data_IF_578218398565
#
_entry.id   IF_578218398565
#
_cell.length_a   1.000
_cell.length_b   1.000
_cell.length_c   1.000
_cell.angle_alpha   90.00
_cell.angle_beta   90.00
_cell.angle_gamma   90.00
#
_symmetry.space_group_name_H-M   'P 1'
#
loop_
_entity.id
_entity.type
_entity.pdbx_description
1 polymer ?
#
# COMPACT_ATOMS: atom_id res chain seq x y z
N UNK A 1 4.13 -0.59 14.05
CA UNK A 1 2.82 -1.08 13.24
C UNK A 1 1.87 -0.35 13.40
N UNK A 2 1.85 0.18 12.10
CA UNK A 2 0.76 1.39 11.89
C UNK A 2 -0.56 1.28 11.50
N UNK A 3 -1.73 1.17 11.65
CA UNK A 3 -3.27 0.68 10.61
C UNK A 3 -4.14 1.58 11.33
N UNK A 4 -5.34 1.31 10.82
CA UNK A 4 -6.87 1.84 10.60
C UNK A 4 -8.13 0.84 10.74
N UNK A 5 -8.98 1.48 10.99
CA UNK A 5 -10.38 0.45 11.13
C UNK A 5 -10.77 1.39 10.01
N UNK A 6 -11.54 0.34 8.90
CA UNK A 6 -12.23 0.81 7.09
C UNK A 6 -13.70 0.02 7.69
N UNK A 7 -14.95 0.91 7.69
CA UNK A 7 -16.00 0.48 7.17
C UNK A 7 -16.54 0.47 5.67
N UNK A 8 -16.52 -0.33 4.96
CA UNK A 8 -17.05 -0.78 3.74
C UNK A 8 -18.38 -0.67 3.75
N UNK A 9 -19.30 0.17 2.58
CA UNK A 9 -20.92 0.37 2.71
C UNK A 9 -21.23 0.45 0.86
N UNK A 10 -22.00 -0.65 0.76
CA UNK A 10 -22.23 -0.59 -0.90
C UNK A 10 -21.19 -0.67 -2.08
N UNK A 11 -20.46 -1.19 -1.25
CA UNK A 11 -18.85 -1.58 -2.60
C UNK A 11 -19.19 -3.27 -3.01
N UNK A 12 -18.98 -2.88 -4.71
CA UNK A 12 -19.46 -4.26 -4.77
C UNK A 12 -17.90 -5.07 -4.78
N UNK A 13 -17.88 -6.65 -4.46
CA UNK A 13 -16.52 -7.45 -4.58
C UNK A 13 -15.49 -7.62 -5.18
N UNK A 14 -15.96 -6.90 -6.42
CA UNK A 14 -14.79 -6.95 -7.30
C UNK A 14 -13.94 -5.39 -6.69
N UNK A 15 -14.42 -4.69 -6.81
CA UNK A 15 -14.30 -3.54 -5.94
C UNK A 15 -13.36 -3.26 -4.63
N UNK A 16 -13.78 -4.43 -3.89
CA UNK A 16 -13.32 -4.06 -2.49
C UNK A 16 -11.35 -4.55 -2.54
N UNK A 17 -11.03 -5.53 -2.80
CA UNK A 17 -9.71 -5.62 -3.32
C UNK A 17 -8.65 -4.27 -3.23
N UNK A 18 -8.73 -3.29 -4.69
CA UNK A 18 -7.97 -2.02 -5.61
C UNK A 18 -8.39 -1.48 -4.12
N UNK A 19 -9.49 -1.26 -3.51
CA UNK A 19 -10.21 -0.08 -2.38
C UNK A 19 -9.16 -0.20 -1.13
N UNK A 20 -9.00 -1.63 -0.57
CA UNK A 20 -8.03 -2.29 0.59
C UNK A 20 -6.72 -1.86 0.36
N UNK A 21 -6.28 -2.34 -0.92
CA UNK A 21 -4.67 -1.76 -1.35
C UNK A 21 -4.22 -0.77 -1.75
N UNK A 22 -5.16 0.18 -2.47
CA UNK A 22 -4.93 0.98 -2.77
C UNK A 22 -5.47 2.72 -1.84
N UNK A 23 -6.86 2.84 -1.39
CA UNK A 23 -7.51 3.57 -1.23
C UNK A 23 -7.46 3.84 0.22
N UNK A 24 -7.30 2.88 1.20
CA UNK A 24 -7.48 2.29 2.84
C UNK A 24 -5.57 2.96 3.09
N UNK A 25 -4.52 2.56 2.33
CA UNK A 25 -3.45 2.91 3.16
C UNK A 25 -2.75 4.37 2.21
N UNK A 26 -3.71 4.75 0.94
CA UNK A 26 -3.71 6.22 1.03
C UNK A 26 -3.65 6.97 1.42
N UNK A 27 -4.90 6.99 2.29
CA UNK A 27 -5.31 7.23 3.80
C UNK A 27 -4.18 8.00 5.00
N UNK A 28 -4.10 6.36 5.28
CA UNK A 28 -3.21 5.90 6.33
C UNK A 28 -1.73 6.94 6.00
N UNK A 29 -1.34 6.45 4.67
CA UNK A 29 0.31 7.02 4.48
C UNK A 29 0.59 8.96 5.09
N UNK A 30 -0.07 9.58 4.77
CA UNK A 30 0.34 10.87 5.29
C UNK A 30 0.77 10.90 6.49
N UNK A 31 -0.02 10.10 7.27
CA UNK A 31 -0.09 10.10 8.83
C UNK A 31 1.23 9.17 9.39
N UNK A 32 1.59 8.04 8.73
CA UNK A 32 2.44 6.89 8.84
C UNK A 32 3.81 7.75 7.74
N UNK A 33 4.39 8.30 7.44
CA UNK A 33 4.87 9.15 7.40
C UNK A 33 5.61 10.75 8.03
N UNK A 34 4.37 10.76 8.79
CA UNK A 34 4.85 12.02 9.39
C UNK A 34 5.27 11.36 11.07
N UNK A 35 4.89 10.50 11.10
CA UNK A 35 5.59 9.92 12.60
C UNK A 35 7.06 9.24 12.44
N UNK A 36 7.08 8.75 10.97
CA UNK A 36 8.92 8.44 10.79
C UNK A 36 9.72 9.83 10.65
N UNK A 37 8.99 10.79 9.98
CA UNK A 37 10.03 11.80 10.32
C UNK A 37 10.03 12.75 11.01
N UNK A 38 9.19 12.78 12.32
CA UNK A 38 8.83 13.24 13.53
C UNK A 38 9.72 12.29 14.61
N UNK A 39 10.16 10.92 14.22
CA UNK A 39 10.48 10.00 14.90
C UNK A 39 12.64 10.44 14.76
N UNK A 40 12.59 10.30 13.02
CA UNK A 40 13.90 10.91 13.01
C UNK A 40 14.42 12.35 13.23
N UNK A 41 13.45 13.12 13.23
CA UNK A 41 13.93 14.54 13.81
C UNK A 41 14.01 14.66 15.21
N UNK A 42 13.55 14.00 15.96
CA UNK A 42 13.44 13.49 16.89
C UNK A 42 15.02 12.93 17.72
N UNK A 43 15.51 12.32 17.11
CA UNK A 43 16.84 11.24 16.93
C UNK A 43 17.80 11.98 16.81
N UNK A 44 17.92 13.22 16.57
CA UNK A 44 19.04 13.54 15.89
C UNK A 44 19.51 14.08 14.89
N UNK A 45 18.35 12.97 13.43
CA UNK A 45 19.01 13.02 12.36
C UNK A 45 18.43 14.20 11.54
N UNK A 46 19.28 15.37 11.15
CA UNK A 46 19.10 16.47 10.62
C UNK A 46 20.04 16.31 8.84
N UNK A 47 19.33 16.62 8.13
CA UNK A 47 17.66 16.53 7.94
C UNK A 47 16.79 15.46 8.22
N UNK A 48 15.45 15.89 8.69
CA UNK A 48 14.68 14.95 8.65
C UNK A 48 14.37 13.90 7.70
N UNK A 49 14.14 12.91 8.24
CA UNK A 49 13.91 11.76 6.66
C UNK A 49 12.52 12.20 6.37
N UNK A 50 12.16 12.48 4.86
CA UNK A 50 10.89 12.81 4.38
C UNK A 50 11.21 11.56 3.39
N UNK A 51 9.84 10.99 3.95
CA UNK A 51 9.59 9.85 2.84
C UNK A 51 8.72 10.20 1.41
N UNK A 52 9.21 9.72 0.21
CA UNK A 52 8.48 10.12 -0.71
C UNK A 52 7.19 10.22 -1.07
N UNK A 53 5.94 10.25 -1.65
CA UNK A 53 4.96 9.82 -1.78
C UNK A 53 4.84 8.45 -2.58
N UNK A 54 4.21 7.21 -2.16
CA UNK A 54 3.87 6.37 -2.69
C UNK A 54 2.25 6.42 -3.96
N UNK A 55 3.08 5.41 -4.79
CA UNK A 55 1.83 5.61 -5.94
C UNK A 55 1.26 4.26 -5.59
N UNK A 56 0.16 4.15 -4.77
CA UNK A 56 -0.24 2.60 -4.32
C UNK A 56 -0.99 1.88 -5.13
N UNK A 57 -1.84 2.76 -6.76
CA UNK A 57 -2.16 2.10 -7.84
C UNK A 57 -1.08 0.85 -8.99
N UNK A 58 -0.03 2.23 -8.98
CA UNK A 58 0.86 1.83 -9.87
C UNK A 58 1.59 0.18 -9.06
N UNK A 59 1.81 0.04 -7.45
CA UNK A 59 2.42 -0.66 -6.95
C UNK A 59 0.70 -2.21 -7.11
N UNK A 60 -0.07 -1.61 -7.27
CA UNK A 60 -1.40 -2.59 -7.37
C UNK A 60 -1.68 -2.84 -8.91
N UNK A 61 -1.61 -2.13 -9.99
CA UNK A 61 -0.82 -2.67 -10.90
C UNK A 61 -0.26 -3.67 -11.78
N UNK A 62 1.05 -3.33 -11.22
CA UNK A 62 2.05 -4.34 -11.39
C UNK A 62 2.17 -5.85 -9.88
N UNK A 63 1.70 -5.73 -8.88
CA UNK A 63 1.76 -7.30 -8.29
C UNK A 63 0.18 -7.82 -9.08
N UNK A 64 -0.63 -7.28 -9.86
CA UNK A 64 -1.94 -7.72 -10.54
C UNK A 64 -1.56 -8.32 -11.82
N UNK A 65 -0.36 -7.76 -12.51
CA UNK A 65 0.52 -8.32 -13.50
C UNK A 65 1.28 -9.55 -13.47
N UNK A 66 1.60 -9.44 -12.18
CA UNK A 66 3.01 -10.41 -11.57
C UNK A 66 1.65 -11.59 -11.12
N UNK A 67 0.49 -11.29 -10.58
CA UNK A 67 -0.05 -12.37 -10.50
C UNK A 67 -0.63 -12.80 -11.42
N UNK A 68 -1.20 -12.34 -12.70
CA UNK A 68 -1.63 -12.94 -14.15
C UNK A 68 -0.19 -13.78 -14.68
N UNK A 69 1.27 -13.33 -14.57
CA UNK A 69 2.30 -13.97 -14.81
C UNK A 69 2.60 -15.36 -14.66
N UNK A 70 2.09 -15.42 -12.89
CA UNK A 70 2.66 -16.65 -12.43
C UNK A 70 1.63 -17.77 -12.79
N UNK A 71 0.40 -17.52 -12.76
CA UNK A 71 -0.45 -18.01 -13.22
C UNK A 71 -0.77 -18.74 -14.63
N UNK A 72 0.25 -18.42 -15.76
CA UNK A 72 0.41 -18.85 -16.90
C UNK A 72 1.75 -20.07 -16.97
N UNK A 73 2.47 -19.45 -15.74
CA UNK A 73 3.68 -20.18 -15.71
C UNK A 73 3.26 -22.11 -14.96
N UNK A 74 1.72 -22.31 -14.80
CA UNK A 74 1.76 -23.87 -14.75
C UNK A 74 0.83 -24.54 -15.61
N UNK A 75 1.11 -24.66 -16.71
CA UNK A 75 0.77 -26.35 -16.97
C UNK A 75 1.93 -27.26 -17.22
N UNK A 76 1.71 -27.93 -16.77
CA UNK A 76 2.37 -29.44 -17.39
C UNK A 76 3.34 -29.96 -15.85
N UNK A 77 3.42 -30.67 -14.51
CA UNK A 77 4.15 -31.15 -14.26
C UNK A 77 3.15 -32.47 -14.00
N UNK A 78 2.88 -33.22 -14.82
CA UNK A 78 2.64 -34.49 -14.59
C UNK A 78 2.98 -35.63 -14.52
#
# INVERSE_FOLDING_TARGET
VYGGLFQLNNVASADVEPLLLIECPRYLFPFAREIVARATADGGFYPPFMMDPIDFVSIYMARQQQMAANADAQPGQA
#
